data_IF_919648858237
#
_entry.id   IF_919648858237
#
_cell.length_a   1.000
_cell.length_b   1.000
_cell.length_c   1.000
_cell.angle_alpha   90.00
_cell.angle_beta   90.00
_cell.angle_gamma   90.00
#
_symmetry.space_group_name_H-M   'P 1'
#
loop_
_entity.id
_entity.type
_entity.pdbx_description
1 polymer ?
#
# COMPACT_ATOMS: atom_id res chain seq x y z
N UNK A 1 26.27 36.47 4.56
CA UNK A 1 26.79 35.15 4.37
C UNK A 1 25.45 34.11 4.13
N UNK A 2 25.21 33.52 3.26
CA UNK A 2 24.02 32.77 2.80
C UNK A 2 25.05 31.31 2.95
N UNK A 3 24.39 30.81 3.92
CA UNK A 3 24.87 28.98 4.14
C UNK A 3 23.99 29.04 3.03
N UNK A 4 24.23 28.84 2.03
CA UNK A 4 23.58 27.32 1.18
C UNK A 4 23.55 25.71 1.98
N UNK A 5 22.91 25.62 2.51
CA UNK A 5 22.99 24.31 3.38
C UNK A 5 22.63 23.12 2.39
N UNK A 6 23.44 22.41 1.82
CA UNK A 6 23.73 21.43 1.52
C UNK A 6 22.32 20.54 0.76
N UNK A 7 22.28 20.35 -0.49
CA UNK A 7 20.87 19.10 -0.60
C UNK A 7 21.13 18.38 0.32
N UNK A 8 19.97 18.52 0.92
CA UNK A 8 20.20 17.73 2.39
C UNK A 8 19.51 16.15 2.15
N UNK A 9 20.18 15.16 2.00
CA UNK A 9 20.12 13.86 2.06
C UNK A 9 18.66 13.52 2.29
N UNK A 10 17.88 13.65 0.84
CA UNK A 10 16.15 13.53 1.14
C UNK A 10 16.49 11.67 1.29
N UNK A 11 17.17 10.77 0.70
CA UNK A 11 17.39 9.40 0.75
C UNK A 11 16.98 8.80 2.34
N UNK A 12 17.78 9.55 2.97
CA UNK A 12 17.85 9.00 4.30
C UNK A 12 16.51 8.93 5.55
N UNK A 13 15.52 9.94 4.85
CA UNK A 13 14.37 9.41 5.38
C UNK A 13 13.54 8.30 4.31
N UNK A 14 13.77 8.66 2.70
CA UNK A 14 13.38 7.18 2.30
C UNK A 14 13.71 5.89 2.57
N UNK A 15 14.75 5.72 3.10
CA UNK A 15 15.38 4.53 3.81
C UNK A 15 14.96 4.10 4.84
N UNK A 16 14.99 5.18 5.63
CA UNK A 16 13.81 4.59 7.21
C UNK A 16 12.57 4.48 6.83
N UNK A 17 11.39 5.15 6.03
CA UNK A 17 9.97 4.78 6.05
C UNK A 17 10.39 3.63 4.78
N UNK A 18 11.35 2.83 3.99
CA UNK A 18 11.66 1.72 3.50
C UNK A 18 11.33 0.74 4.29
N UNK A 19 12.58 0.67 5.71
CA UNK A 19 12.83 -0.11 6.43
C UNK A 19 11.88 -0.09 7.70
N UNK A 20 11.21 0.78 7.47
CA UNK A 20 9.48 0.95 8.37
C UNK A 20 9.04 0.17 7.77
N UNK A 21 8.45 -0.18 6.32
CA UNK A 21 7.10 -0.97 6.09
C UNK A 21 7.60 -2.00 5.73
N UNK A 22 9.71 -2.10 5.35
CA UNK A 22 9.81 -3.34 5.49
C UNK A 22 9.65 -4.53 6.48
N UNK A 23 9.75 -3.62 8.08
CA UNK A 23 9.73 -4.49 8.84
C UNK A 23 8.17 -4.86 9.69
N UNK A 24 7.10 -3.62 9.31
CA UNK A 24 5.97 -3.74 9.06
C UNK A 24 5.03 -4.91 8.74
N UNK A 25 5.66 -5.46 7.45
CA UNK A 25 5.16 -6.52 6.61
C UNK A 25 5.37 -7.70 6.93
N UNK A 26 6.56 -8.02 8.09
CA UNK A 26 6.70 -9.30 9.10
C UNK A 26 6.05 -9.07 10.12
N UNK A 27 5.31 -8.06 10.84
CA UNK A 27 4.51 -7.94 12.08
C UNK A 27 2.65 -8.59 11.45
N UNK A 28 2.65 -9.92 12.57
CA UNK A 28 2.08 -10.85 12.52
C UNK A 28 1.14 -10.79 13.50
N UNK A 29 0.83 -9.74 13.99
CA UNK A 29 0.29 -9.52 16.02
C UNK A 29 0.87 -10.37 16.70
N UNK A 30 1.46 -11.35 16.93
CA UNK A 30 2.50 -12.15 17.70
C UNK A 30 4.11 -11.39 18.04
N UNK A 31 4.72 -11.64 17.07
CA UNK A 31 5.93 -10.85 16.87
C UNK A 31 6.21 -9.17 16.94
N UNK A 32 5.96 -8.68 18.77
CA UNK A 32 5.74 -7.63 19.37
C UNK A 32 7.54 -6.83 18.10
N UNK A 33 8.87 -7.93 18.27
CA UNK A 33 10.18 -7.02 17.39
C UNK A 33 9.77 -6.39 16.72
N UNK A 34 8.87 -6.89 15.58
CA UNK A 34 8.92 -6.02 14.31
C UNK A 34 8.23 -4.90 13.95
N UNK A 35 7.23 -4.75 15.00
CA UNK A 35 6.33 -3.92 15.34
C UNK A 35 7.26 -2.56 16.31
N UNK A 36 7.90 -3.30 17.35
CA UNK A 36 9.04 -1.69 18.08
C UNK A 36 10.19 -1.12 17.02
N UNK A 37 10.64 -2.53 16.13
CA UNK A 37 11.67 -2.13 15.48
C UNK A 37 11.09 -0.38 14.09
N UNK A 38 9.75 -0.85 13.89
CA UNK A 38 8.91 -0.13 13.35
C UNK A 38 8.74 1.54 13.61
N UNK A 39 8.65 1.05 15.18
CA UNK A 39 7.80 2.41 15.99
C UNK A 39 9.61 2.91 15.63
N UNK A 40 10.82 2.32 16.19
CA UNK A 40 11.76 2.91 16.46
C UNK A 40 11.92 3.62 15.25
N UNK A 41 12.25 3.49 14.17
CA UNK A 41 12.11 3.54 12.75
C UNK A 41 11.78 5.00 12.40
N UNK A 42 10.13 4.29 12.27
CA UNK A 42 9.40 5.90 12.78
C UNK A 42 9.75 7.02 13.46
N UNK A 43 10.69 7.29 14.63
CA UNK A 43 10.69 7.65 15.22
C UNK A 43 12.22 8.44 15.13
N UNK A 44 13.25 7.81 14.44
CA UNK A 44 14.53 7.83 14.04
C UNK A 44 13.73 9.02 12.86
N UNK A 45 13.16 8.32 12.17
CA UNK A 45 12.57 9.83 10.63
C UNK A 45 12.04 10.93 11.33
N UNK A 46 11.29 10.61 12.73
CA UNK A 46 11.06 12.23 13.19
C UNK A 46 11.71 12.97 13.34
N UNK A 47 13.17 12.62 14.11
CA UNK A 47 13.90 13.32 15.04
C UNK A 47 15.08 13.79 13.39
N UNK A 48 15.31 13.10 12.48
CA UNK A 48 16.02 13.31 11.45
C UNK A 48 15.20 14.50 10.62
N UNK A 49 13.93 14.09 10.24
CA UNK A 49 13.30 15.12 9.30
C UNK A 49 13.06 16.65 10.49
N UNK A 50 12.70 16.69 11.85
CA UNK A 50 13.47 17.98 12.95
C UNK A 50 14.57 18.31 12.86
N UNK A 51 15.76 17.76 12.63
CA UNK A 51 16.82 18.39 12.58
C UNK A 51 17.46 18.71 11.55
N UNK A 52 16.68 18.13 10.18
CA UNK A 52 17.46 18.65 9.14
C UNK A 52 16.90 19.93 8.86
N UNK A 53 15.26 20.15 9.55
CA UNK A 53 14.39 21.26 9.54
C UNK A 53 15.13 22.41 10.24
N UNK A 54 15.81 22.20 11.08
CA UNK A 54 16.74 23.57 12.00
C UNK A 54 15.55 23.91 13.04
N UNK A 55 15.86 25.10 12.60
CA UNK A 55 14.82 26.94 13.50
C UNK A 55 13.59 27.10 12.59
N UNK A 56 13.36 26.29 10.88
CA UNK A 56 12.17 26.86 10.45
C UNK A 56 10.86 26.27 10.93
N UNK A 57 9.93 27.31 10.89
CA UNK A 57 8.63 26.96 11.97
C UNK A 57 8.13 25.37 10.82
N UNK A 58 7.24 24.72 12.31
CA UNK A 58 6.74 24.33 11.41
C UNK A 58 5.03 24.20 10.95
N UNK A 59 5.16 24.32 9.45
CA UNK A 59 3.94 24.17 8.40
C UNK A 59 3.08 23.60 8.95
N UNK A 60 2.25 23.32 9.74
CA UNK A 60 0.67 22.04 9.53
C UNK A 60 -0.29 22.61 8.28
N UNK A 61 -0.50 21.44 7.33
CA UNK A 61 -1.83 21.72 6.88
C UNK A 61 -2.77 22.23 7.23
N UNK A 62 -3.40 23.03 6.99
CA UNK A 62 -5.05 23.19 7.45
C UNK A 62 -5.76 22.28 6.92
N UNK A 63 -5.55 21.04 5.78
CA UNK A 63 -6.52 20.67 4.80
C UNK A 63 -7.35 20.06 6.10
N UNK A 64 -8.75 19.89 5.46
CA UNK A 64 -9.86 18.87 5.76
C UNK A 64 -9.17 16.86 6.69
N UNK A 65 -7.89 16.46 5.43
CA UNK A 65 -7.25 15.35 5.92
C UNK A 65 -6.75 15.56 7.08
N UNK A 66 -5.78 16.38 7.11
CA UNK A 66 -5.07 16.92 8.43
C UNK A 66 -5.41 16.68 9.82
N UNK A 67 -6.55 17.62 9.45
CA UNK A 67 -7.72 17.78 10.85
C UNK A 67 -8.12 16.82 10.79
N UNK A 68 -8.14 15.83 10.17
CA UNK A 68 -9.66 14.68 10.55
C UNK A 68 -8.43 13.60 10.74
N UNK A 69 -7.40 13.65 10.25
CA UNK A 69 -6.04 12.26 10.71
C UNK A 69 -5.99 12.96 12.30
N UNK A 70 -5.80 14.36 12.57
CA UNK A 70 -6.00 14.55 14.14
C UNK A 70 -6.90 14.70 15.03
N UNK A 71 -7.89 14.67 14.56
CA UNK A 71 -9.12 13.91 15.35
C UNK A 71 -9.18 12.86 15.27
N UNK A 72 -8.94 11.70 14.40
CA UNK A 72 -8.79 10.44 14.53
C UNK A 72 -8.13 9.92 15.53
N UNK A 73 -6.59 10.29 15.45
CA UNK A 73 -5.40 10.36 16.53
C UNK A 73 -6.04 10.66 17.92
N UNK A 74 -6.94 11.71 18.11
CA UNK A 74 -7.25 11.90 19.31
C UNK A 74 -8.48 11.00 19.74
N UNK A 75 -9.50 10.45 19.12
CA UNK A 75 -10.08 9.59 19.32
C UNK A 75 -9.43 8.24 19.74
N UNK A 76 -8.71 7.74 19.01
CA UNK A 76 -7.62 7.22 19.40
C UNK A 76 -7.24 6.94 20.97
N UNK A 77 -6.39 7.87 21.06
CA UNK A 77 -6.04 8.18 22.44
C UNK A 77 -7.07 8.49 23.40
N UNK A 78 -8.09 8.67 23.38
CA UNK A 78 -9.49 8.56 24.14
C UNK A 78 -10.11 7.16 24.39
N UNK A 79 -9.82 6.25 23.52
CA UNK A 79 -10.08 4.55 23.51
C UNK A 79 -8.66 4.10 24.03
N UNK A 80 -7.76 4.54 24.51
CA UNK A 80 -6.93 4.41 25.86
C UNK A 80 -7.67 3.52 26.84
N UNK A 81 -8.31 4.39 27.53
CA UNK A 81 -9.15 4.50 28.67
C UNK A 81 -10.26 3.34 28.34
N UNK A 82 -10.57 2.94 27.55
CA UNK A 82 -11.76 2.16 27.55
C UNK A 82 -11.66 0.57 27.91
N UNK A 83 -10.85 -0.05 27.27
CA UNK A 83 -10.36 -1.49 27.61
C UNK A 83 -10.27 -2.23 29.04
N UNK A 84 -10.51 -2.92 29.64
CA UNK A 84 -10.06 -3.87 30.59
C UNK A 84 -8.86 -4.35 30.56
N UNK A 85 -8.03 -3.87 29.31
CA UNK A 85 -6.50 -4.48 29.70
C UNK A 85 -5.72 -3.76 28.90
N UNK A 86 -4.97 -2.54 29.71
CA UNK A 86 -4.40 -1.54 28.93
C UNK A 86 -3.00 -1.66 28.28
N UNK A 87 -2.62 -2.46 28.54
CA UNK A 87 -1.47 -2.91 27.16
C UNK A 87 -2.25 -3.54 26.31
N UNK A 88 -2.70 -4.35 25.97
CA UNK A 88 -3.84 -4.29 24.44
C UNK A 88 -4.22 -3.03 23.96
N UNK A 89 -4.96 -1.96 24.65
CA UNK A 89 -5.35 -0.56 24.27
C UNK A 89 -4.02 0.39 23.55
N UNK A 90 -2.89 0.01 24.42
CA UNK A 90 -1.72 0.83 23.91
C UNK A 90 -0.98 0.40 22.36
N UNK A 91 -1.07 -1.00 22.41
CA UNK A 91 -0.44 -1.69 20.88
C UNK A 91 -1.51 -1.19 20.00
N UNK A 92 -2.61 -1.25 19.80
CA UNK A 92 -3.66 -0.62 19.59
C UNK A 92 -3.75 0.78 18.71
N UNK A 93 -3.33 1.51 19.71
CA UNK A 93 -3.20 3.08 19.69
C UNK A 93 -1.54 3.09 18.85
N UNK A 94 -0.80 2.03 19.10
CA UNK A 94 0.19 2.97 18.78
C UNK A 94 0.13 2.23 16.71
N UNK A 95 -0.86 1.19 17.01
CA UNK A 95 -0.53 -0.10 15.50
C UNK A 95 -1.76 1.19 14.90
N UNK A 96 -2.82 1.40 14.83
CA UNK A 96 -3.66 2.03 14.38
C UNK A 96 -2.96 3.70 13.70
N UNK A 97 -2.34 4.44 15.12
CA UNK A 97 -1.47 5.56 14.72
C UNK A 97 -0.64 5.55 13.91
N UNK A 98 0.11 4.58 12.95
CA UNK A 98 1.46 4.29 12.51
C UNK A 98 1.34 4.69 10.69
N UNK A 99 0.06 4.75 10.88
CA UNK A 99 -0.21 5.32 9.34
C UNK A 99 -0.78 7.36 9.33
N UNK A 100 -1.20 7.60 10.31
CA UNK A 100 -1.28 8.97 10.58
C UNK A 100 -0.07 9.55 10.80
N UNK A 101 0.78 8.67 11.24
CA UNK A 101 1.98 8.96 11.72
C UNK A 101 3.50 9.19 10.39
N UNK A 102 3.36 8.38 9.41
CA UNK A 102 3.64 8.48 8.07
C UNK A 102 3.02 9.69 7.68
N UNK A 103 1.92 9.59 7.76
CA UNK A 103 1.45 10.92 6.90
C UNK A 103 2.46 12.29 7.89
N UNK A 104 1.94 12.31 8.80
CA UNK A 104 2.47 14.08 9.63
C UNK A 104 4.41 13.57 9.57
N UNK A 105 5.08 11.71 9.03
CA UNK A 105 6.61 12.58 9.11
C UNK A 105 6.97 13.13 7.73
N UNK A 106 6.06 12.54 6.53
CA UNK A 106 6.24 13.28 5.28
C UNK A 106 6.02 14.57 5.47
N UNK A 107 4.71 14.79 5.74
CA UNK A 107 4.75 16.53 6.38
C UNK A 107 5.62 17.22 6.48
N UNK A 108 6.11 17.13 7.77
CA UNK A 108 7.20 17.45 8.80
C UNK A 108 8.32 17.66 7.61
N UNK A 109 8.41 16.25 6.99
CA UNK A 109 10.11 16.55 6.51
C UNK A 109 10.53 17.44 4.69
N UNK A 110 11.55 17.54 5.43
CA UNK A 110 12.35 18.56 4.42
C UNK A 110 12.21 18.10 2.74
N UNK A 111 11.96 18.54 1.82
CA UNK A 111 11.95 18.27 -0.09
C UNK A 111 11.14 17.40 0.22
N UNK A 112 9.90 16.63 0.34
CA UNK A 112 8.81 15.97 0.38
C UNK A 112 8.97 15.30 -0.51
N UNK A 113 8.91 15.98 -1.90
CA UNK A 113 9.19 15.43 -3.65
C UNK A 113 10.18 14.67 -3.79
N UNK A 114 11.38 14.88 -3.45
CA UNK A 114 12.74 14.20 -3.12
C UNK A 114 12.38 13.26 -2.46
N UNK A 115 12.16 12.83 -1.62
CA UNK A 115 11.65 11.78 -0.31
C UNK A 115 10.56 11.12 -0.85
N UNK A 116 9.51 11.58 -1.30
CA UNK A 116 8.60 10.67 -1.97
C UNK A 116 9.01 9.95 -3.47
N UNK A 117 10.04 10.47 -4.36
CA UNK A 117 10.23 9.86 -5.43
C UNK A 117 11.45 8.50 -4.99
N UNK A 118 12.42 8.80 -3.75
CA UNK A 118 13.13 7.35 -3.69
C UNK A 118 12.10 6.64 -3.16
N UNK A 119 11.30 7.19 -1.98
CA UNK A 119 10.52 6.09 -0.97
C UNK A 119 9.52 5.04 -2.12
N UNK A 120 9.11 6.04 -3.44
CA UNK A 120 7.97 5.08 -4.48
C UNK A 120 8.90 4.44 -4.92
N UNK A 121 10.13 4.69 -5.35
CA UNK A 121 11.10 3.35 -5.83
C UNK A 121 11.53 2.39 -5.16
N UNK A 122 11.55 2.49 -3.91
CA UNK A 122 11.86 1.42 -2.76
C UNK A 122 10.67 0.60 -2.83
N UNK A 123 9.88 1.04 -2.24
CA UNK A 123 7.90 0.48 -2.56
C UNK A 123 7.84 -0.43 -3.34
N UNK A 124 7.74 0.26 -4.65
CA UNK A 124 7.54 -0.56 -6.11
C UNK A 124 8.58 -1.62 -6.41
N UNK A 125 9.86 -1.64 -5.74
CA UNK A 125 10.97 -2.61 -5.74
C UNK A 125 10.69 -3.84 -5.17
N UNK A 126 10.37 -3.39 -3.39
CA UNK A 126 9.49 -4.17 -3.43
C UNK A 126 8.50 -4.98 -3.35
N UNK A 127 7.20 -4.27 -3.42
CA UNK A 127 6.44 -4.63 -4.22
C UNK A 127 6.97 -5.88 -5.80
N UNK A 128 7.65 -5.60 -6.41
CA UNK A 128 7.72 -6.36 -7.27
C UNK A 128 8.49 -7.62 -7.04
N UNK A 129 9.24 -7.86 -6.07
CA UNK A 129 10.12 -8.89 -5.44
C UNK A 129 9.14 -9.59 -4.84
N UNK A 130 8.34 -9.02 -3.62
CA UNK A 130 7.03 -10.25 -2.92
C UNK A 130 5.89 -10.62 -4.25
N UNK A 131 5.85 -9.72 -5.44
CA UNK A 131 4.70 -10.41 -6.60
C UNK A 131 6.07 -11.98 -7.28
N UNK A 132 6.97 -11.73 -7.17
CA UNK A 132 7.86 -12.60 -7.72
C UNK A 132 8.15 -13.45 -7.05
N UNK A 133 8.19 -13.47 -5.50
CA UNK A 133 8.14 -14.48 -4.41
C UNK A 133 6.36 -15.62 -4.54
N UNK A 134 5.53 -14.41 -4.96
CA UNK A 134 4.38 -15.10 -4.91
C UNK A 134 4.23 -16.04 -6.02
N UNK A 135 4.57 -15.87 -6.97
CA UNK A 135 4.51 -16.41 -8.33
C UNK A 135 5.34 -17.48 -8.05
N UNK A 136 6.53 -17.75 -7.13
CA UNK A 136 7.49 -18.89 -6.92
C UNK A 136 7.28 -19.78 -6.21
N UNK A 137 6.19 -19.32 -5.06
CA UNK A 137 5.57 -20.01 -4.19
C UNK A 137 4.88 -20.69 -4.77
N UNK A 138 3.81 -20.37 -5.61
CA UNK A 138 2.36 -21.01 -6.25
C UNK A 138 3.21 -21.85 -7.27
N UNK A 139 4.28 -21.55 -8.45
CA UNK A 139 4.82 -22.47 -9.52
C UNK A 139 5.59 -23.85 -9.25
N UNK A 140 6.34 -23.31 -8.26
CA UNK A 140 7.53 -23.76 -7.94
C UNK A 140 7.41 -24.94 -7.14
N UNK A 141 6.93 -24.29 -5.74
CA UNK A 141 6.66 -24.71 -4.14
C UNK A 141 5.66 -25.12 -4.14
N UNK A 142 4.57 -25.40 -5.12
CA UNK A 142 2.57 -25.22 -4.71
C UNK A 142 2.52 -24.88 -3.80
N UNK A 143 2.99 -23.69 -3.00
CA UNK A 143 2.08 -22.97 -1.49
C UNK A 143 1.24 -21.93 -2.82
N UNK A 144 0.69 -21.39 -1.56
CA UNK A 144 -0.29 -20.25 -1.46
C UNK A 144 0.36 -19.11 -1.85
N UNK A 145 0.25 -18.37 -2.50
CA UNK A 145 0.81 -16.94 -2.85
C UNK A 145 0.61 -15.93 -1.95
N UNK A 146 1.10 -15.81 -1.43
CA UNK A 146 1.32 -14.69 0.02
C UNK A 146 2.18 -14.16 0.32
N UNK A 147 3.47 -14.50 -0.56
CA UNK A 147 4.61 -14.20 -0.28
C UNK A 147 5.43 -14.24 1.34
N UNK A 148 5.61 -12.96 1.89
CA UNK A 148 6.11 -13.06 3.53
C UNK A 148 4.65 -12.55 4.03
N UNK A 149 3.59 -12.33 3.70
CA UNK A 149 2.20 -12.40 4.76
C UNK A 149 1.96 -13.55 4.96
N UNK A 150 0.79 -13.29 6.05
CA UNK A 150 0.71 -14.76 7.29
C UNK A 150 -0.74 -14.76 6.20
N UNK A 151 -1.43 -14.33 5.25
CA UNK A 151 -2.84 -14.36 4.83
C UNK A 151 -2.81 -14.10 3.60
N UNK A 152 -3.02 -14.58 1.57
CA UNK A 152 -3.37 -14.36 0.82
C UNK A 152 -4.00 -12.79 0.10
N UNK A 153 -5.00 -12.17 1.38
CA UNK A 153 -5.86 -11.50 1.25
C UNK A 153 -5.11 -10.14 1.49
N UNK A 154 -3.77 -9.97 2.59
CA UNK A 154 -3.47 -8.96 2.87
C UNK A 154 -2.23 -8.57 1.97
N UNK A 155 -1.58 -9.99 0.61
CA UNK A 155 -0.88 -9.82 0.68
C UNK A 155 -1.04 -9.32 -0.87
N UNK A 156 -2.44 -9.70 -1.38
CA UNK A 156 -3.00 -9.02 -2.69
C UNK A 156 -3.71 -7.97 -2.21
N UNK A 157 -3.94 -7.40 -1.19
CA UNK A 157 -4.47 -5.54 -1.18
C UNK A 157 -2.94 -4.53 -1.19
N UNK A 158 -2.06 -5.34 -0.29
CA UNK A 158 -0.63 -4.63 -0.41
C UNK A 158 -0.31 -3.76 -1.73
N UNK A 159 -0.43 -5.45 -2.66
CA UNK A 159 0.33 -5.00 -4.07
C UNK A 159 -0.67 -4.05 -5.03
N UNK A 160 -2.34 -4.63 -5.22
CA UNK A 160 -2.93 -3.61 -5.47
C UNK A 160 -2.90 -2.24 -5.16
N UNK A 161 -3.09 -1.73 -4.06
CA UNK A 161 -2.59 -0.90 -3.08
C UNK A 161 -1.25 0.25 -4.07
N UNK A 162 -0.02 -0.75 -4.19
CA UNK A 162 0.99 -0.30 -4.96
C UNK A 162 0.65 -0.07 -6.53
N UNK A 163 -0.26 -1.29 -7.34
CA UNK A 163 -0.61 -1.16 -8.66
C UNK A 163 -1.27 -0.02 -9.36
N UNK A 164 -1.76 0.73 -8.53
CA UNK A 164 -2.58 2.00 -8.61
C UNK A 164 -1.47 3.15 -9.11
N UNK A 165 -0.57 3.45 -7.91
CA UNK A 165 0.16 4.57 -8.16
C UNK A 165 0.99 4.43 -9.40
N UNK A 166 1.19 3.24 -9.37
CA UNK A 166 1.92 3.00 -10.69
C UNK A 166 1.56 2.41 -11.98
N UNK A 167 0.63 2.81 -11.94
CA UNK A 167 -0.37 2.94 -13.07
C UNK A 167 -0.89 4.32 -13.73
N UNK A 168 -0.67 5.27 -12.64
CA UNK A 168 -0.71 6.73 -12.68
C UNK A 168 0.39 7.12 -13.32
N UNK A 169 1.87 6.96 -12.84
CA UNK A 169 2.98 6.81 -13.11
C UNK A 169 3.15 6.83 -14.48
N UNK A 170 2.42 4.76 -14.97
CA UNK A 170 2.99 4.68 -16.53
C UNK A 170 2.29 5.72 -17.46
N UNK A 171 0.99 6.26 -16.93
CA UNK A 171 0.02 7.29 -17.70
C UNK A 171 0.59 8.65 -17.79
N UNK A 172 1.56 9.08 -16.55
CA UNK A 172 1.82 10.27 -16.45
C UNK A 172 3.44 10.23 -17.64
N UNK A 173 4.05 8.99 -17.42
CA UNK A 173 5.04 9.23 -18.33
C UNK A 173 4.96 9.25 -20.09
N UNK A 174 3.61 8.80 -20.44
CA UNK A 174 2.94 9.11 -21.74
C UNK A 174 2.43 10.76 -22.04
N UNK A 175 2.54 11.31 -21.11
CA UNK A 175 2.29 12.54 -21.20
C UNK A 175 3.22 13.65 -20.93
N UNK A 176 4.04 13.28 -20.32
CA UNK A 176 5.57 13.90 -20.41
C UNK A 176 6.47 14.04 -21.63
N UNK A 177 5.92 12.67 -23.27
CA UNK A 177 6.28 13.51 -24.31
C UNK A 177 8.24 13.12 -24.30
N UNK A 178 8.75 13.35 -23.64
CA UNK A 178 10.21 13.83 -23.73
C UNK A 178 10.91 12.17 -23.47
N UNK A 179 11.54 11.61 -24.63
CA UNK A 179 12.52 10.37 -24.34
C UNK A 179 12.68 9.81 -23.30
N UNK A 180 11.52 9.36 -22.66
CA UNK A 180 11.66 8.41 -21.54
C UNK A 180 10.57 6.95 -21.82
N UNK A 181 11.18 6.70 -23.01
CA UNK A 181 10.24 5.40 -23.26
C UNK A 181 10.81 4.21 -22.41
N UNK A 182 12.38 4.31 -22.03
CA UNK A 182 12.70 3.29 -21.24
C UNK A 182 11.55 3.37 -19.43
N UNK A 183 10.74 4.03 -19.07
CA UNK A 183 10.20 4.43 -17.73
C UNK A 183 9.05 4.42 -18.31
N UNK A 184 8.40 4.39 -19.33
CA UNK A 184 7.31 3.91 -19.65
C UNK A 184 7.21 2.17 -19.83
N UNK A 185 8.07 2.06 -20.86
CA UNK A 185 8.38 0.62 -20.68
C UNK A 185 8.48 -0.40 -18.95
N UNK A 186 8.94 0.15 -18.08
CA UNK A 186 9.49 -0.26 -16.46
C UNK A 186 8.27 -0.29 -15.89
N UNK A 187 7.60 1.20 -16.05
CA UNK A 187 6.16 1.07 -15.13
C UNK A 187 5.38 0.41 -16.20
N UNK A 188 4.78 0.34 -17.48
CA UNK A 188 4.20 -1.07 -17.90
C UNK A 188 4.45 -2.36 -17.63
N UNK A 189 5.57 -2.53 -17.28
CA UNK A 189 6.32 -4.19 -16.64
C UNK A 189 5.75 -4.27 -15.71
N UNK A 190 6.15 -3.45 -14.88
CA UNK A 190 5.47 -2.85 -13.02
C UNK A 190 4.08 -3.26 -13.23
N UNK A 191 3.47 -2.65 -13.69
CA UNK A 191 1.78 -2.60 -13.91
C UNK A 191 1.62 -4.39 -13.97
N UNK A 192 1.86 -4.98 -14.96
CA UNK A 192 1.71 -6.06 -15.61
C UNK A 192 2.23 -7.08 -14.26
N UNK A 193 3.07 -6.77 -13.40
CA UNK A 193 3.68 -8.03 -12.58
C UNK A 193 2.80 -8.00 -11.97
N UNK A 194 2.36 -6.62 -11.25
CA UNK A 194 1.68 -6.46 -9.67
C UNK A 194 0.10 -6.50 -10.11
N UNK A 195 -0.65 -6.43 -11.49
CA UNK A 195 -1.95 -7.17 -11.69
C UNK A 195 -2.14 -8.54 -11.82
N UNK A 196 -0.71 -9.16 -12.44
CA UNK A 196 -0.81 -10.58 -12.26
C UNK A 196 -0.68 -11.10 -10.58
N UNK A 197 0.21 -10.51 -10.59
CA UNK A 197 0.55 -11.04 -8.73
C UNK A 197 -0.55 -10.96 -8.30
N UNK A 198 -1.87 -9.79 -8.23
CA UNK A 198 -2.85 -9.54 -7.28
C UNK A 198 -4.12 -10.84 -7.96
N UNK A 199 -3.78 -10.85 -9.52
CA UNK A 199 -4.86 -12.20 -9.99
C UNK A 199 -4.20 -13.47 -9.58
N UNK A 200 -3.26 -13.84 -8.98
CA UNK A 200 -2.80 -15.12 -8.38
C UNK A 200 -3.25 -15.45 -7.14
N UNK A 201 -3.49 -14.32 -6.39
CA UNK A 201 -3.99 -15.03 -5.48
C UNK A 201 -5.77 -15.57 -4.75
N UNK A 202 -5.86 -14.86 -6.32
CA UNK A 202 -7.75 -15.21 -6.19
C UNK A 202 -8.15 -14.50 -4.78
N UNK A 203 -7.79 -13.30 -4.64
CA UNK A 203 -8.51 -12.76 -3.63
C UNK A 203 -9.52 -11.33 -4.16
N UNK A 204 -10.98 -12.09 -3.80
CA UNK A 204 -11.96 -11.35 -3.82
C UNK A 204 -12.02 -9.85 -3.68
N UNK A 205 -11.77 -9.22 -2.37
CA UNK A 205 -11.72 -7.81 -2.00
C UNK A 205 -10.28 -7.26 -2.86
N UNK A 206 -9.16 -7.96 -3.09
CA UNK A 206 -8.27 -7.11 -3.86
C UNK A 206 -8.66 -7.04 -5.40
N UNK A 207 -9.40 -8.01 -5.92
CA UNK A 207 -9.71 -7.81 -7.04
C UNK A 207 -10.80 -7.05 -7.38
N UNK A 208 -12.08 -6.91 -6.71
CA UNK A 208 -12.91 -6.10 -6.72
C UNK A 208 -12.20 -4.45 -6.37
N UNK A 209 -11.22 -4.12 -5.37
CA UNK A 209 -10.25 -2.80 -5.26
C UNK A 209 -9.93 -2.33 -6.51
N UNK A 210 -8.72 -4.08 -6.68
CA UNK A 210 -8.11 -3.38 -8.28
C UNK A 210 -8.71 -3.08 -9.21
N UNK A 211 -9.87 -3.74 -9.98
CA UNK A 211 -10.13 -3.16 -10.94
C UNK A 211 -11.11 -1.77 -10.54
N UNK A 212 -12.14 -1.34 -9.40
CA UNK A 212 -12.76 -0.59 -9.42
C UNK A 212 -11.81 0.43 -9.39
N UNK A 213 -10.58 0.54 -8.68
CA UNK A 213 -9.68 1.59 -8.32
C UNK A 213 -9.44 2.12 -10.07
N UNK A 214 -8.72 1.09 -10.73
CA UNK A 214 -8.05 1.20 -12.53
C UNK A 214 -9.04 1.78 -13.00
N UNK A 215 -10.50 1.69 -12.87
CA UNK A 215 -11.89 1.90 -13.46
C UNK A 215 -11.55 3.25 -13.41
N UNK A 216 -11.75 4.08 -12.16
CA UNK A 216 -11.73 5.70 -11.59
C UNK A 216 -10.28 5.97 -12.25
N UNK A 217 -9.54 5.77 -12.26
CA UNK A 217 -8.42 6.17 -12.67
C UNK A 217 -7.93 6.66 -14.02
N UNK A 218 -8.70 5.20 -14.54
CA UNK A 218 -8.44 5.24 -16.00
C UNK A 218 -9.46 6.50 -16.54
N UNK A 219 -11.01 6.92 -15.69
CA UNK A 219 -12.16 7.76 -16.25
C UNK A 219 -11.60 8.92 -15.62
N UNK A 220 -10.65 9.09 -14.67
CA UNK A 220 -10.23 10.87 -14.44
C UNK A 220 -9.13 10.92 -15.31
N UNK A 221 -8.27 10.16 -15.75
CA UNK A 221 -7.14 10.18 -17.08
C UNK A 221 -8.08 10.30 -18.27
N UNK A 222 -8.91 10.10 -18.65
CA UNK A 222 -9.82 9.99 -19.92
C UNK A 222 -9.63 10.99 -21.09
N UNK A 223 -9.69 12.54 -20.54
CA UNK A 223 -9.76 13.35 -20.81
C UNK A 223 -8.17 14.02 -21.06
N UNK A 224 -7.40 13.30 -20.49
CA UNK A 224 -6.23 13.80 -20.33
C UNK A 224 -4.99 13.17 -20.42
N UNK A 225 -4.67 12.02 -20.58
CA UNK A 225 -3.62 10.99 -21.36
C UNK A 225 -4.16 10.90 -22.88
N UNK A 226 -3.17 10.51 -23.06
CA UNK A 226 -3.41 10.52 -25.04
C UNK A 226 -4.38 8.91 -24.85
N UNK A 227 -4.67 8.54 -26.15
CA UNK A 227 -6.15 7.74 -25.68
C UNK A 227 -4.87 5.98 -25.86
N UNK A 228 -3.86 5.81 -27.06
CA UNK A 228 -2.93 4.81 -26.48
C UNK A 228 -2.43 4.74 -25.54
N UNK A 229 -2.36 5.76 -24.50
CA UNK A 229 -1.79 5.45 -23.22
C UNK A 229 -2.84 4.52 -22.27
N UNK A 230 -4.09 4.99 -22.51
CA UNK A 230 -5.24 4.50 -21.86
C UNK A 230 -5.57 2.86 -22.30
N UNK A 231 -5.39 2.69 -23.91
CA UNK A 231 -6.07 1.22 -24.07
C UNK A 231 -4.70 0.76 -23.80
N UNK A 232 -3.23 1.06 -23.93
CA UNK A 232 -2.21 -0.16 -23.32
C UNK A 232 -2.54 -0.04 -22.20
N UNK A 233 -2.59 0.61 -21.03
CA UNK A 233 -2.82 0.19 -19.52
C UNK A 233 -3.68 -0.60 -19.52
N UNK A 234 -4.98 -1.00 -20.32
CA UNK A 234 -6.36 -1.47 -20.00
C UNK A 234 -5.70 -2.82 -20.61
N UNK A 235 -5.19 -3.22 -21.73
CA UNK A 235 -4.01 -4.29 -22.48
C UNK A 235 -3.48 -4.81 -21.33
N UNK A 236 -2.49 -4.16 -20.51
CA UNK A 236 -1.69 -4.77 -19.69
C UNK A 236 -2.18 -4.98 -18.54
N UNK A 237 -4.01 -4.52 -18.02
CA UNK A 237 -4.08 -4.88 -16.54
C UNK A 237 -5.44 -6.25 -17.04
N UNK A 238 -5.89 -6.58 -18.39
CA UNK A 238 -6.68 -7.44 -19.03
C UNK A 238 -5.63 -9.13 -19.04
N UNK A 239 -4.76 -8.24 -19.45
CA UNK A 239 -3.53 -9.56 -20.01
C UNK A 239 -2.54 -10.03 -18.49
N UNK A 240 -2.42 -9.30 -17.71
CA UNK A 240 -2.19 -9.90 -16.33
C UNK A 240 -2.85 -10.60 -15.71
N UNK A 241 -4.61 -9.88 -15.46
CA UNK A 241 -5.61 -11.04 -14.86
C UNK A 241 -5.91 -11.69 -15.78
N UNK A 242 -5.67 -12.27 -16.85
CA UNK A 242 -6.00 -13.62 -17.75
C UNK A 242 -4.78 -14.38 -17.20
N UNK A 243 -3.45 -13.70 -17.47
CA UNK A 243 -2.09 -14.45 -17.08
C UNK A 243 -2.35 -15.22 -15.84
N UNK A 244 -2.72 -14.37 -14.66
CA UNK A 244 -2.72 -15.11 -13.31
C UNK A 244 -3.79 -15.89 -13.23
N UNK A 245 -5.08 -15.89 -14.27
CA UNK A 245 -5.90 -16.56 -13.71
C UNK A 245 -5.70 -17.93 -14.63
N UNK A 246 -5.09 -18.06 -15.55
CA UNK A 246 -4.46 -19.33 -16.38
C UNK A 246 -3.54 -20.10 -16.10
N UNK A 247 -2.21 -19.15 -14.81
CA UNK A 247 -1.27 -19.90 -13.67
C UNK A 247 -2.91 -20.39 -12.83
N UNK A 248 -2.97 -19.70 -12.00
CA UNK A 248 -4.09 -20.42 -11.32
C UNK A 248 -5.36 -21.26 -11.54
N UNK A 249 -4.77 -22.03 -12.93
CA UNK A 249 -5.98 -22.39 -13.26
C UNK A 249 -7.43 -22.71 -12.89
N UNK A 250 -7.39 -21.15 -13.42
CA UNK A 250 -9.12 -20.81 -13.63
C UNK A 250 -9.68 -20.50 -12.09
N UNK A 251 -8.71 -20.45 -11.05
CA UNK A 251 -9.19 -20.42 -9.34
C UNK A 251 -9.68 -19.11 -9.31
N UNK A 252 -9.48 -18.27 -9.55
CA UNK A 252 -9.49 -16.59 -9.60
C UNK A 252 -10.86 -16.52 -10.26
N UNK A 253 -11.16 -17.01 -11.50
CA UNK A 253 -12.56 -16.75 -12.25
C UNK A 253 -13.42 -17.44 -11.48
N UNK A 254 -13.14 -18.80 -11.35
CA UNK A 254 -14.31 -19.57 -9.94
C UNK A 254 -14.30 -18.78 -8.87
N UNK A 255 -13.25 -17.64 -7.93
CA UNK A 255 -13.95 -17.52 -6.75
C UNK A 255 -14.50 -16.23 -7.09
N UNK A 256 -14.53 -15.99 -8.03
CA UNK A 256 -15.18 -14.00 -8.55
C UNK A 256 -16.25 -14.31 -8.92
N UNK A 257 -16.73 -15.61 -9.87
CA UNK A 257 -18.42 -16.05 -9.59
C UNK A 257 -18.94 -16.44 -8.53
N UNK A 258 -18.44 -16.69 -7.50
CA UNK A 258 -18.99 -17.13 -6.35
C UNK A 258 -19.65 -16.00 -5.63
N UNK A 259 -18.95 -14.20 -5.88
CA UNK A 259 -19.53 -13.47 -5.65
C UNK A 259 -21.17 -12.96 -6.10
N UNK A 260 -21.44 -13.53 -6.97
CA UNK A 260 -22.91 -13.18 -7.55
C UNK A 260 -23.57 -14.02 -6.42
N UNK A 261 -23.22 -15.43 -5.92
CA UNK A 261 -24.34 -16.28 -4.94
C UNK A 261 -23.66 -15.63 -3.40
N UNK A 262 -24.46 -14.99 -2.65
CA UNK A 262 -24.23 -14.29 -1.41
C UNK A 262 -24.21 -15.44 -0.51
N UNK A 263 -25.00 -16.14 -0.72
CA UNK A 263 -24.76 -17.26 0.44
C UNK A 263 -23.69 -18.62 0.20
N UNK A 264 -23.08 -18.17 -0.73
CA UNK A 264 -21.87 -19.02 -1.17
C UNK A 264 -20.77 -18.00 -0.39
N UNK A 265 -21.19 -16.80 -1.03
CA UNK A 265 -19.33 -16.06 -0.51
C UNK A 265 -19.33 -16.05 0.45
N UNK A 266 -20.36 -15.77 1.64
CA UNK A 266 -19.89 -14.90 2.81
C UNK A 266 -21.09 -15.45 4.09
N UNK A 267 -21.53 -16.37 4.11
CA UNK A 267 -22.29 -17.28 5.44
C UNK A 267 -21.34 -17.75 6.43
N UNK A 268 -20.54 -18.89 6.31
CA UNK A 268 -19.40 -18.65 6.96
C UNK A 268 -19.16 -17.38 8.19
N UNK A 269 -18.84 -16.20 7.40
CA UNK A 269 -18.85 -14.92 7.96
C UNK A 269 -19.38 -14.55 8.90
N UNK A 270 -21.07 -14.49 7.91
CA UNK A 270 -21.98 -13.63 9.03
C UNK A 270 -22.51 -14.71 10.06
N UNK A 271 -22.79 -15.92 10.02
CA UNK A 271 -22.80 -16.96 11.24
C UNK A 271 -21.95 -16.30 12.23
N UNK A 272 -20.53 -15.90 11.92
CA UNK A 272 -19.26 -15.94 13.32
C UNK A 272 -20.27 -14.50 13.66
N UNK A 273 -20.44 -13.27 12.73
CA UNK A 273 -20.71 -11.93 13.26
C UNK A 273 -21.95 -12.18 13.99
N UNK A 274 -22.92 -13.04 13.40
CA UNK A 274 -24.44 -13.25 14.27
C UNK A 274 -24.39 -13.57 15.68
N UNK A 275 -22.82 -14.86 15.67
CA UNK A 275 -23.02 -15.45 17.18
C UNK A 275 -22.27 -14.13 17.89
N UNK A 276 -21.72 -13.11 17.37
CA UNK A 276 -20.63 -12.20 17.92
C UNK A 276 -21.74 -11.43 18.44
N UNK A 277 -22.71 -11.10 17.81
CA UNK A 277 -24.08 -10.25 17.81
C UNK A 277 -24.57 -10.84 19.11
N UNK A 278 -24.79 -12.22 19.02
CA UNK A 278 -25.66 -13.00 20.22
C UNK A 278 -25.07 -12.85 22.11
N UNK A 279 -23.89 -12.82 21.66
CA UNK A 279 -22.75 -12.64 22.47
C UNK A 279 -23.19 -11.12 23.39
N UNK A 280 -23.37 -10.21 22.84
CA UNK A 280 -23.62 -8.42 23.30
C UNK A 280 -25.17 -8.60 23.61
N UNK A 281 -26.14 -9.47 23.42
CA UNK A 281 -27.34 -8.78 23.41
C UNK A 281 -27.96 -9.89 25.14
#
# INVERSE_FOLDING_TARGET
MLVKHSSQMPWIGAVLFFLAVSSALYYHGFVADFFCITQVLLLFWLLTALWLRGREPVSLPGTALSLSLVAYIGWLAVTLTWGTVPNYNVISFWWLCGMPLAFWLYTVSPEREALWRWAALLILILALVLSLQAGYQLVIRELEPKSVFLDLNSHAAFIALIALPTAGYFLASFIARAKRDNMTLMFGGAVFVLVFAVALTAGRGAMVVLVTGMAILIGVAWGRAPRRAIVTLVVLVVSGLVAGNLVAQGKTTARMLSLIDPEAAGLTRFLIWEQAWTIIK
#
